data_IF_598914721501
#
_entry.id   IF_598914721501
#
_cell.length_a   1.000
_cell.length_b   1.000
_cell.length_c   1.000
_cell.angle_alpha   90.00
_cell.angle_beta   90.00
_cell.angle_gamma   90.00
#
_symmetry.space_group_name_H-M   'P 1'
#
loop_
_entity.id
_entity.type
_entity.pdbx_description
1 polymer ?
#
# COMPACT_ATOMS: atom_id res chain seq x y z
N UNK A 1 4.69 -3.37 26.35
CA UNK A 1 3.09 -2.79 25.79
C UNK A 1 3.45 -1.48 25.37
N UNK A 2 3.98 -0.81 26.00
CA UNK A 2 4.07 0.72 25.93
C UNK A 2 4.92 1.11 25.22
N UNK A 3 6.34 0.15 25.12
CA UNK A 3 7.26 0.18 24.19
C UNK A 3 7.18 -0.23 22.21
N UNK A 4 6.35 -1.48 22.43
CA UNK A 4 5.55 -1.18 21.39
C UNK A 4 4.71 -0.62 20.51
N UNK A 5 3.91 0.17 21.57
CA UNK A 5 3.09 1.13 20.92
C UNK A 5 4.08 2.28 20.23
N UNK A 6 4.78 3.03 21.26
CA UNK A 6 5.64 3.67 21.30
C UNK A 6 6.44 3.96 19.65
N UNK A 7 6.95 2.34 19.74
CA UNK A 7 7.41 2.09 18.10
C UNK A 7 6.84 1.47 17.12
N UNK A 8 5.99 1.28 17.46
CA UNK A 8 4.54 1.36 16.20
C UNK A 8 3.85 2.91 15.82
N UNK A 9 4.39 3.64 16.76
CA UNK A 9 3.78 4.99 16.28
C UNK A 9 4.50 5.98 15.59
N UNK A 10 6.02 5.50 16.34
CA UNK A 10 7.13 5.84 15.13
C UNK A 10 7.37 5.63 13.83
N UNK A 11 7.05 4.16 13.68
CA UNK A 11 7.37 3.54 12.33
C UNK A 11 6.32 4.19 11.33
N UNK A 12 4.94 4.59 11.84
CA UNK A 12 3.58 5.00 11.60
C UNK A 12 4.26 6.43 10.98
N UNK A 13 5.09 6.80 11.55
CA UNK A 13 5.21 8.03 11.69
C UNK A 13 6.40 8.51 10.04
N UNK A 14 7.04 7.51 10.43
CA UNK A 14 8.04 7.43 9.43
C UNK A 14 7.99 6.90 8.77
N UNK A 15 6.92 5.66 8.00
CA UNK A 15 6.13 5.62 6.55
C UNK A 15 5.61 6.41 5.71
N UNK A 16 5.19 7.37 5.98
CA UNK A 16 4.34 8.75 5.96
C UNK A 16 5.49 9.03 4.53
N UNK A 17 6.83 9.65 5.10
CA UNK A 17 7.90 9.69 4.18
C UNK A 17 7.97 8.46 2.63
N UNK A 18 7.66 7.71 2.67
CA UNK A 18 7.42 6.48 1.15
C UNK A 18 6.72 7.82 0.24
N UNK A 19 5.43 8.36 1.09
CA UNK A 19 4.50 9.15 -0.01
C UNK A 19 4.96 9.92 -0.39
N UNK A 20 6.14 10.48 -0.51
CA UNK A 20 7.12 11.49 -1.20
C UNK A 20 7.73 10.97 -2.46
N UNK A 21 8.12 9.81 -2.00
CA UNK A 21 9.08 9.43 -3.63
C UNK A 21 7.77 9.07 -4.31
N UNK A 22 6.55 9.09 -4.88
CA UNK A 22 5.67 9.35 -6.00
C UNK A 22 6.02 10.89 -6.24
N UNK A 23 6.08 11.30 -5.99
CA UNK A 23 6.03 12.92 -6.22
C UNK A 23 7.33 13.28 -6.74
N UNK A 24 8.26 12.73 -6.10
CA UNK A 24 9.45 12.81 -5.99
C UNK A 24 9.58 12.67 -7.90
N UNK A 25 9.56 10.75 -8.01
CA UNK A 25 9.50 10.53 -9.41
C UNK A 25 8.94 10.96 -10.37
N UNK A 26 7.82 11.76 -10.60
CA UNK A 26 7.35 12.77 -11.52
C UNK A 26 8.19 14.03 -11.65
N UNK A 27 8.71 14.04 -10.20
CA UNK A 27 9.26 15.49 -10.57
C UNK A 27 10.65 15.35 -11.21
N UNK A 28 11.56 14.05 -11.16
CA UNK A 28 12.89 13.28 -11.46
C UNK A 28 12.72 12.79 -13.21
N UNK A 29 11.31 12.32 -13.71
CA UNK A 29 10.59 11.99 -14.40
C UNK A 29 11.40 12.67 -16.07
N UNK A 30 12.17 12.70 -17.00
CA UNK A 30 12.32 12.99 -18.17
C UNK A 30 11.01 13.55 -18.81
N UNK A 31 10.82 14.48 -19.52
CA UNK A 31 9.84 15.26 -20.02
C UNK A 31 9.21 14.01 -20.65
N UNK A 32 8.01 14.12 -21.02
CA UNK A 32 6.94 13.13 -21.77
C UNK A 32 6.72 11.58 -21.10
N UNK A 33 7.53 11.05 -19.93
CA UNK A 33 7.31 9.89 -19.80
C UNK A 33 7.66 9.60 -17.95
N UNK A 34 6.75 10.72 -17.45
CA UNK A 34 6.37 10.67 -16.44
C UNK A 34 5.65 9.75 -15.53
N UNK A 35 4.37 9.74 -16.68
CA UNK A 35 3.39 8.32 -16.05
C UNK A 35 3.92 7.51 -15.68
N UNK A 36 4.90 7.03 -17.39
CA UNK A 36 5.59 5.70 -16.80
C UNK A 36 6.66 5.72 -15.69
N UNK A 37 7.48 6.75 -15.45
CA UNK A 37 8.32 6.55 -14.48
C UNK A 37 7.41 6.57 -12.90
N UNK A 38 6.56 7.57 -13.24
CA UNK A 38 5.31 7.26 -11.64
C UNK A 38 4.93 5.50 -11.76
N UNK A 39 4.70 4.99 -12.75
CA UNK A 39 3.71 3.94 -13.08
C UNK A 39 4.62 2.71 -12.11
N UNK A 40 6.35 2.89 -13.00
CA UNK A 40 6.71 2.18 -12.42
C UNK A 40 7.71 2.15 -10.92
N UNK A 41 7.77 3.15 -10.24
CA UNK A 41 7.55 3.29 -8.71
C UNK A 41 6.62 3.02 -7.85
N UNK A 42 4.98 3.21 -8.50
CA UNK A 42 4.06 2.10 -7.82
C UNK A 42 3.71 1.15 -8.46
N UNK A 43 4.08 -0.11 -8.86
CA UNK A 43 4.39 -1.36 -9.30
C UNK A 43 5.07 -1.73 -8.13
N UNK A 44 6.47 -0.91 -7.83
CA UNK A 44 7.72 -0.82 -7.03
C UNK A 44 7.15 -0.85 -5.30
N UNK A 45 6.40 -0.13 -5.09
CA UNK A 45 5.50 0.19 -4.10
C UNK A 45 4.71 -1.41 -3.39
N UNK A 46 3.51 -1.22 -4.80
CA UNK A 46 2.32 -2.26 -4.81
C UNK A 46 3.08 -3.97 -4.33
N UNK A 47 4.12 -4.43 -5.18
CA UNK A 47 5.16 -5.32 -5.26
C UNK A 47 5.64 -5.57 -3.66
N UNK A 48 6.30 -4.48 -3.26
CA UNK A 48 7.27 -4.24 -1.61
C UNK A 48 5.97 -4.69 -0.58
N UNK A 49 4.78 -4.04 -0.59
CA UNK A 49 3.53 -4.40 0.37
C UNK A 49 3.53 -5.99 0.09
N UNK A 50 3.28 -6.51 -0.64
CA UNK A 50 2.77 -7.31 -1.07
C UNK A 50 3.91 -8.58 -0.68
N UNK A 51 4.97 -8.38 -0.97
CA UNK A 51 5.80 -9.27 -1.01
C UNK A 51 6.54 -9.38 0.32
N UNK A 52 6.26 -8.26 1.04
CA UNK A 52 6.59 -8.11 2.79
C UNK A 52 6.17 -9.37 3.32
N UNK A 53 4.80 -9.18 2.89
CA UNK A 53 3.87 -10.48 3.61
C UNK A 53 4.70 -11.84 3.85
N UNK A 54 4.47 -12.07 2.14
CA UNK A 54 5.41 -13.61 2.15
C UNK A 54 6.73 -13.52 3.03
N UNK A 55 7.66 -12.95 2.54
CA UNK A 55 8.89 -12.65 3.68
C UNK A 55 8.69 -12.75 4.85
N UNK A 56 7.89 -11.78 5.55
CA UNK A 56 7.29 -11.63 7.20
C UNK A 56 6.78 -13.20 7.94
N UNK A 57 5.76 -13.88 6.81
CA UNK A 57 5.67 -14.81 7.04
C UNK A 57 6.67 -15.78 7.00
N UNK A 58 7.30 -16.25 6.25
CA UNK A 58 8.46 -17.39 6.18
C UNK A 58 9.69 -16.87 7.22
N UNK A 59 9.94 -15.68 7.21
CA UNK A 59 10.65 -15.89 7.92
C UNK A 59 10.47 -15.63 9.45
N UNK A 60 9.62 -15.37 9.85
CA UNK A 60 8.56 -15.04 11.13
C UNK A 60 8.36 -16.74 11.91
N UNK A 61 7.80 -17.58 11.03
CA UNK A 61 7.75 -18.56 10.85
C UNK A 61 9.22 -19.55 11.53
N UNK A 62 10.27 -19.48 10.74
CA UNK A 62 11.62 -20.20 10.55
C UNK A 62 12.38 -19.13 11.65
N UNK A 63 12.48 -18.10 11.88
CA UNK A 63 12.97 -17.62 12.97
C UNK A 63 12.76 -16.34 14.13
N UNK A 64 11.05 -16.51 14.42
CA UNK A 64 10.59 -15.65 15.07
C UNK A 64 10.46 -14.12 14.73
N UNK A 65 9.11 -13.62 14.64
CA UNK A 65 9.04 -12.34 15.10
C UNK A 65 10.20 -11.14 14.96
N UNK A 66 11.06 -11.27 15.94
CA UNK A 66 12.15 -10.31 16.60
C UNK A 66 12.99 -10.17 15.47
N UNK A 67 13.48 -11.92 14.47
CA UNK A 67 14.47 -11.75 13.54
C UNK A 67 13.82 -10.85 12.68
N UNK A 68 12.31 -10.64 12.10
CA UNK A 68 12.02 -10.20 11.10
C UNK A 68 12.14 -8.70 11.19
N UNK A 69 12.17 -8.47 11.99
CA UNK A 69 11.77 -6.87 12.91
C UNK A 69 13.64 -6.45 12.66
N UNK A 70 14.47 -7.40 12.87
CA UNK A 70 15.60 -6.97 12.85
C UNK A 70 16.37 -6.77 11.60
N UNK A 71 15.92 -7.50 10.20
CA UNK A 71 16.24 -7.65 9.13
C UNK A 71 15.44 -6.21 8.67
N UNK A 72 14.06 -6.46 9.28
CA UNK A 72 13.57 -5.06 8.29
C UNK A 72 14.50 -3.38 8.66
N UNK A 73 14.43 -3.15 9.81
CA UNK A 73 15.38 -2.41 10.49
C UNK A 73 16.64 -2.11 9.21
N UNK A 74 17.83 -3.56 9.14
CA UNK A 74 18.84 -3.04 8.82
C UNK A 74 18.36 -3.25 6.58
N UNK A 75 17.41 -3.33 6.48
CA UNK A 75 16.82 -3.20 5.24
C UNK A 75 16.87 -1.62 4.91
N UNK A 76 15.81 -1.00 5.96
CA UNK A 76 15.65 0.75 5.68
C UNK A 76 16.55 1.58 6.05
N UNK A 77 17.33 1.09 6.86
CA UNK A 77 18.80 1.65 7.24
C UNK A 77 19.53 1.62 5.57
N UNK A 78 19.52 0.65 5.27
CA UNK A 78 20.83 0.26 4.01
C UNK A 78 19.97 1.12 2.88
N UNK A 79 18.70 1.15 2.47
CA UNK A 79 17.85 2.02 1.89
C UNK A 79 18.30 3.17 1.67
N UNK A 80 18.11 3.86 3.35
CA UNK A 80 18.13 5.42 3.63
C UNK A 80 19.66 5.99 3.46
N UNK A 81 20.17 4.89 3.78
CA UNK A 81 22.01 5.05 3.67
C UNK A 81 22.22 5.21 1.43
N UNK A 82 22.11 4.32 1.12
CA UNK A 82 21.59 4.32 -0.74
C UNK A 82 20.71 5.86 -1.10
N UNK A 83 19.70 6.10 -0.51
CA UNK A 83 19.21 7.62 -0.85
C UNK A 83 19.96 8.56 -0.68
N UNK A 84 20.79 8.57 0.42
CA UNK A 84 21.32 9.44 0.64
C UNK A 84 22.63 9.90 -0.26
N UNK A 85 22.95 9.04 -0.81
CA UNK A 85 23.99 9.03 -1.81
C UNK A 85 23.98 9.35 -3.44
N UNK A 86 22.39 8.56 -3.37
CA UNK A 86 21.83 8.30 -5.34
C UNK A 86 21.13 9.38 -5.35
N UNK A 87 19.44 10.00 -4.14
CA UNK A 87 18.44 11.04 -4.55
C UNK A 87 19.21 12.74 -4.69
N UNK A 88 19.01 13.32 -5.79
CA UNK A 88 19.88 14.57 -5.62
C UNK A 88 18.71 15.64 -4.51
N UNK A 89 19.36 16.66 -4.44
CA UNK A 89 18.79 17.47 -3.60
C UNK A 89 18.02 18.41 -4.01
N UNK A 90 16.52 18.09 -3.44
CA UNK A 90 15.42 18.57 -4.11
C UNK A 90 15.13 20.20 -3.54
N UNK A 91 15.78 21.33 -4.80
CA UNK A 91 14.79 22.36 -4.11
C UNK A 91 13.28 22.43 -3.45
N UNK A 92 13.79 23.56 -2.04
CA UNK A 92 12.08 23.07 -1.94
C UNK A 92 11.54 24.35 -2.20
N UNK A 93 10.48 24.25 -3.11
CA UNK A 93 9.56 25.49 -4.06
C UNK A 93 8.07 25.89 -3.02
N UNK A 94 8.35 25.56 -1.82
CA UNK A 94 7.18 26.05 -1.06
C UNK A 94 7.38 26.84 -0.40
N UNK A 95 6.53 28.06 -0.40
CA UNK A 95 7.00 29.02 0.59
C UNK A 95 5.81 29.18 1.89
N UNK A 96 4.98 28.20 1.69
CA UNK A 96 4.23 28.01 2.52
C UNK A 96 4.89 27.96 3.95
N UNK A 97 4.18 28.13 5.25
CA UNK A 97 4.11 27.72 6.62
C UNK A 97 3.17 26.36 6.90
N UNK A 98 3.56 25.20 7.68
CA UNK A 98 2.76 24.24 7.81
C UNK A 98 1.28 24.38 8.05
N UNK A 99 0.91 25.47 9.27
CA UNK A 99 -0.38 25.88 9.33
C UNK A 99 -1.11 26.23 7.67
N UNK A 100 -0.55 27.00 7.09
CA UNK A 100 -0.94 27.18 5.59
C UNK A 100 -1.32 26.17 4.57
N UNK A 101 -0.41 25.11 4.93
CA UNK A 101 -0.28 23.97 4.14
C UNK A 101 -2.07 23.24 4.74
N UNK A 102 -1.74 22.87 5.69
CA UNK A 102 -3.27 22.39 6.22
C UNK A 102 -4.39 22.61 6.02
N UNK A 103 -4.15 24.40 5.81
CA UNK A 103 -5.48 25.37 5.61
C UNK A 103 -5.70 25.27 4.21
N UNK A 104 -4.86 24.77 3.20
CA UNK A 104 -4.52 24.93 1.91
C UNK A 104 -5.73 22.97 1.39
N UNK A 105 -4.91 22.19 2.23
CA UNK A 105 -5.30 20.98 2.25
C UNK A 105 -6.75 21.21 2.07
N UNK A 106 -7.80 21.57 3.22
CA UNK A 106 -8.55 21.94 3.89
C UNK A 106 -9.48 22.33 2.72
N UNK A 107 -9.20 23.50 2.00
CA UNK A 107 -9.96 23.98 1.41
C UNK A 107 -9.84 23.62 -0.20
N UNK A 108 -9.09 22.72 -0.40
CA UNK A 108 -9.09 21.87 -2.13
C UNK A 108 -10.00 20.62 -1.54
N UNK A 109 -10.02 20.14 -0.39
CA UNK A 109 -11.42 18.84 0.36
C UNK A 109 -13.26 19.74 0.15
N UNK A 110 -12.46 20.87 0.33
CA UNK A 110 -13.84 22.09 0.02
C UNK A 110 -14.40 22.37 -1.15
N UNK A 111 -13.50 22.69 -1.81
CA UNK A 111 -13.75 23.21 -2.95
C UNK A 111 -14.05 22.27 -4.66
N UNK A 112 -13.63 20.99 -3.85
CA UNK A 112 -13.37 19.64 -4.71
C UNK A 112 -14.11 18.55 -4.56
N UNK A 113 -15.98 18.48 -4.33
CA UNK A 113 -16.22 17.48 -4.52
C UNK A 113 -15.75 16.23 -5.26
N UNK A 114 -15.28 16.10 -6.17
CA UNK A 114 -15.02 14.87 -7.04
C UNK A 114 -13.81 14.71 -5.79
N UNK A 115 -12.61 15.24 -5.54
CA UNK A 115 -11.19 14.88 -5.02
C UNK A 115 -11.94 14.31 -3.57
N UNK A 116 -12.94 14.58 -2.77
CA UNK A 116 -13.25 14.55 -1.51
C UNK A 116 -14.03 12.91 -1.72
N UNK A 117 -14.56 12.74 -2.96
CA UNK A 117 -15.50 11.26 -3.31
C UNK A 117 -13.89 10.58 -3.37
N UNK A 118 -13.22 10.73 -4.30
CA UNK A 118 -12.22 9.71 -4.39
C UNK A 118 -11.45 9.50 -3.29
N UNK A 119 -11.02 10.58 -2.29
CA UNK A 119 -10.18 10.57 -1.05
C UNK A 119 -11.21 9.25 0.06
N UNK A 120 -12.77 9.58 -0.08
CA UNK A 120 -13.06 8.59 0.65
C UNK A 120 -13.58 7.25 0.04
N UNK A 121 -13.84 7.33 -1.17
CA UNK A 121 -13.25 5.18 -1.75
C UNK A 121 -12.43 5.11 -1.63
N UNK A 122 -10.72 5.11 -1.89
CA UNK A 122 -9.59 4.94 -0.80
C UNK A 122 -9.42 4.81 0.32
N UNK A 123 -10.09 5.71 1.44
CA UNK A 123 -10.06 5.38 2.53
C UNK A 123 -10.70 4.21 2.80
N UNK A 124 -12.12 3.98 2.08
CA UNK A 124 -12.45 2.51 2.61
C UNK A 124 -12.04 1.40 1.76
N UNK A 125 -11.45 1.23 0.47
CA UNK A 125 -10.49 0.22 0.09
C UNK A 125 -9.74 0.40 0.79
N UNK A 126 -8.97 1.07 1.82
CA UNK A 126 -7.64 1.35 2.46
C UNK A 126 -8.28 0.26 3.58
N UNK A 127 -9.28 0.81 4.11
CA UNK A 127 -9.90 -0.20 5.20
C UNK A 127 -10.11 -1.51 5.29
N UNK A 128 -11.15 -1.87 3.98
CA UNK A 128 -11.38 -2.85 3.68
C UNK A 128 -9.98 -4.03 3.24
N UNK A 129 -9.25 -3.26 2.69
CA UNK A 129 -7.26 -4.28 2.09
C UNK A 129 -7.03 -4.52 3.96
N UNK A 130 -6.62 -3.75 4.36
CA UNK A 130 -6.48 -3.47 5.46
C UNK A 130 -7.14 -4.63 7.21
N UNK A 131 -8.32 -4.92 6.74
CA UNK A 131 -9.07 -5.98 7.93
C UNK A 131 -8.81 -7.23 6.87
N UNK A 132 -8.78 -7.41 5.59
CA UNK A 132 -8.66 -8.80 5.12
C UNK A 132 -7.62 -9.10 5.67
N UNK A 133 -6.52 -8.18 5.27
CA UNK A 133 -4.87 -9.01 5.88
C UNK A 133 -4.38 -9.49 7.30
N UNK A 134 -5.23 -8.27 7.98
CA UNK A 134 -5.32 -8.43 9.68
C UNK A 134 -6.14 -9.57 9.92
N UNK A 135 -7.20 -10.11 9.32
CA UNK A 135 -8.06 -11.79 9.84
C UNK A 135 -7.54 -12.20 9.17
N UNK A 136 -7.30 -12.60 8.24
CA UNK A 136 -6.21 -13.29 7.63
C UNK A 136 -5.40 -14.13 8.14
N UNK A 137 -4.49 -13.66 8.73
CA UNK A 137 -3.59 -14.43 9.16
C UNK A 137 -3.99 -14.83 10.55
N UNK A 138 -4.96 -14.58 10.96
CA UNK A 138 -5.45 -14.96 12.49
C UNK A 138 -6.93 -16.00 12.20
N UNK A 139 -7.59 -15.91 11.16
CA UNK A 139 -8.44 -17.20 10.56
C UNK A 139 -7.60 -18.65 9.93
N UNK A 140 -6.64 -18.36 9.09
CA UNK A 140 -5.89 -19.67 8.90
C UNK A 140 -4.83 -20.21 10.07
N UNK A 141 -4.83 -19.64 11.16
CA UNK A 141 -4.05 -20.19 12.45
C UNK A 141 -5.34 -20.49 13.09
N UNK A 142 -6.29 -20.27 13.61
CA UNK A 142 -7.37 -20.33 14.30
C UNK A 142 -8.22 -21.75 13.87
N UNK A 143 -8.41 -21.10 12.32
CA UNK A 143 -9.76 -22.12 12.23
C UNK A 143 -8.99 -23.19 10.90
N UNK A 144 -7.82 -23.20 10.58
CA UNK A 144 -7.36 -23.81 9.15
C UNK A 144 -5.75 -24.51 10.41
N UNK A 145 -5.54 -23.80 11.07
CA UNK A 145 -4.22 -24.70 11.92
C UNK A 145 -3.09 -24.37 10.79
N UNK A 146 -3.11 -23.66 10.15
CA UNK A 146 -2.17 -22.95 9.35
C UNK A 146 -0.87 -22.30 9.68
N UNK A 147 0.09 -21.87 9.57
CA UNK A 147 1.30 -21.09 10.26
C UNK A 147 1.31 -19.40 9.04
N UNK A 148 2.25 -19.35 9.91
CA UNK A 148 2.45 -17.34 9.11
C UNK A 148 2.96 -17.70 8.11
N UNK A 149 3.74 -18.55 7.42
CA UNK A 149 4.26 -19.10 6.46
C UNK A 149 3.29 -19.03 5.27
N UNK A 150 1.88 -19.72 5.23
CA UNK A 150 0.94 -20.08 4.34
C UNK A 150 -0.02 -18.33 4.30
N UNK A 151 -0.04 -18.01 5.21
CA UNK A 151 -0.45 -16.54 5.58
C UNK A 151 -0.12 -15.47 4.76
N UNK A 152 1.43 -15.34 4.30
CA UNK A 152 2.41 -14.77 4.15
C UNK A 152 2.38 -15.22 2.70
N UNK A 153 1.89 -16.59 1.72
CA UNK A 153 2.16 -16.96 0.49
C UNK A 153 0.72 -16.43 -0.30
N UNK A 154 -0.14 -15.68 0.49
CA UNK A 154 -1.20 -15.35 0.09
C UNK A 154 -0.93 -14.13 -0.56
N UNK A 155 0.06 -13.17 0.00
CA UNK A 155 1.27 -12.03 -0.82
C UNK A 155 1.43 -12.39 -2.22
N UNK A 156 2.05 -13.45 -2.17
CA UNK A 156 2.44 -13.70 -3.67
C UNK A 156 1.20 -13.83 -4.81
N UNK A 157 -0.25 -14.15 -4.40
CA UNK A 157 -1.47 -14.18 -5.23
C UNK A 157 -1.77 -12.58 -5.13
N UNK A 158 -1.74 -11.82 -4.23
CA UNK A 158 -1.84 -10.62 -3.81
C UNK A 158 -0.70 -9.52 -4.79
N UNK A 159 0.42 -10.17 -5.27
CA UNK A 159 1.69 -9.22 -5.95
C UNK A 159 0.75 -9.80 -7.15
N UNK A 160 0.81 -10.78 -7.98
CA UNK A 160 0.21 -11.56 -9.19
C UNK A 160 -1.14 -10.67 -9.60
N UNK A 161 -2.08 -10.13 -8.73
CA UNK A 161 -3.16 -9.00 -8.51
C UNK A 161 -2.45 -7.50 -9.05
N UNK A 162 -1.48 -7.41 -8.22
CA UNK A 162 -0.74 -5.89 -8.36
C UNK A 162 -0.43 -5.74 -9.91
N UNK A 163 -0.24 -6.88 -10.44
CA UNK A 163 0.39 -6.56 -11.89
C UNK A 163 -0.57 -6.37 -12.81
N UNK A 164 -1.93 -6.81 -12.74
CA UNK A 164 -3.02 -6.00 -13.12
C UNK A 164 -3.19 -4.51 -13.60
N UNK A 165 -2.35 -3.82 -12.45
CA UNK A 165 -2.68 -2.05 -12.19
C UNK A 165 -2.12 -1.72 -13.83
N UNK A 166 -0.96 -1.97 -14.41
CA UNK A 166 -0.89 -1.27 -15.67
C UNK A 166 -1.80 -1.41 -16.86
N UNK A 167 -2.41 -2.61 -16.29
CA UNK A 167 -4.00 -2.79 -17.30
C UNK A 167 -4.73 -2.16 -17.18
N UNK A 168 -5.34 -1.98 -15.37
CA UNK A 168 -6.39 -1.44 -15.27
C UNK A 168 -5.82 0.09 -15.35
N UNK A 169 -4.96 1.11 -15.41
CA UNK A 169 -4.12 2.42 -15.86
C UNK A 169 -4.76 2.14 -17.70
N UNK A 170 -4.28 0.98 -18.18
CA UNK A 170 -4.60 1.61 -19.72
C UNK A 170 -6.37 1.74 -20.16
N UNK A 171 -6.49 0.72 -19.31
CA UNK A 171 -7.98 0.83 -19.51
C UNK A 171 -8.60 2.12 -19.01
N UNK A 172 -7.98 2.62 -17.82
CA UNK A 172 -8.80 3.97 -17.62
C UNK A 172 -8.26 5.11 -18.38
N UNK A 173 -7.50 5.12 -19.14
CA UNK A 173 -7.29 5.70 -20.18
C UNK A 173 -7.81 5.78 -21.18
N UNK A 174 -8.96 4.76 -21.75
CA UNK A 174 -9.56 4.38 -22.51
C UNK A 174 -11.37 4.74 -22.43
N UNK A 175 -11.58 4.61 -21.21
CA UNK A 175 -13.03 4.15 -20.70
C UNK A 175 -13.02 5.37 -19.73
N UNK A 176 -11.73 6.21 -19.14
CA UNK A 176 -12.36 7.30 -18.08
C UNK A 176 -11.96 6.78 -16.65
N UNK A 177 -10.87 7.51 -15.63
CA UNK A 177 -10.70 6.78 -14.35
C UNK A 177 -11.87 6.07 -13.44
N UNK A 178 -13.72 7.22 -13.74
CA UNK A 178 -14.50 6.77 -13.21
C UNK A 178 -14.76 5.63 -13.14
N UNK A 179 -15.14 5.28 -14.20
CA UNK A 179 -15.96 3.69 -14.54
C UNK A 179 -14.99 2.21 -14.18
N UNK A 180 -13.07 2.63 -14.61
CA UNK A 180 -12.47 1.80 -13.72
C UNK A 180 -12.35 1.33 -12.58
N UNK A 181 -12.66 2.45 -11.90
CA UNK A 181 -12.76 2.62 -10.39
C UNK A 181 -14.20 2.37 -9.92
N UNK A 182 -15.18 2.16 -10.77
CA UNK A 182 -16.57 1.62 -10.40
C UNK A 182 -16.30 0.32 -10.59
N UNK A 183 -16.13 -0.61 -11.31
CA UNK A 183 -15.57 -1.60 -12.04
C UNK A 183 -14.79 -2.32 -10.97
N UNK A 184 -13.73 -1.61 -10.71
CA UNK A 184 -13.05 -2.30 -9.00
C UNK A 184 -13.56 -2.35 -7.88
N UNK A 185 -14.05 -1.32 -7.75
CA UNK A 185 -15.19 -1.41 -6.45
C UNK A 185 -15.76 -2.86 -6.35
N UNK A 186 -16.63 -2.71 -7.53
CA UNK A 186 -17.45 -4.15 -7.60
C UNK A 186 -17.04 -4.70 -7.73
N UNK A 187 -15.95 -5.95 -8.37
CA UNK A 187 -14.80 -6.68 -8.00
C UNK A 187 -15.05 -7.02 -6.80
N UNK A 188 -14.03 -6.09 -5.99
CA UNK A 188 -14.01 -6.06 -4.74
C UNK A 188 -15.19 -6.65 -3.70
N UNK A 189 -16.36 -6.08 -4.21
CA UNK A 189 -17.22 -6.26 -3.78
C UNK A 189 -18.30 -7.38 -3.48
N UNK A 190 -17.92 -8.03 -5.11
CA UNK A 190 -18.40 -9.54 -5.44
C UNK A 190 -17.02 -10.41 -4.80
N UNK A 191 -16.02 -10.01 -4.51
CA UNK A 191 -14.99 -11.07 -3.53
C UNK A 191 -14.82 -11.36 -2.63
N UNK A 192 -15.66 -10.22 -1.76
CA UNK A 192 -16.08 -9.96 -0.52
C UNK A 192 -17.22 -11.15 -0.31
N UNK A 193 -18.51 -10.63 -1.13
CA UNK A 193 -19.47 -11.71 -1.08
C UNK A 193 -19.55 -13.09 -1.52
N UNK A 194 -18.43 -13.35 -2.29
CA UNK A 194 -18.23 -14.50 -2.01
C UNK A 194 -17.57 -15.35 -0.95
N UNK A 195 -16.45 -14.71 -0.29
CA UNK A 195 -15.95 -15.07 0.39
C UNK A 195 -16.98 -15.87 2.14
N UNK A 196 -17.83 -14.87 2.38
CA UNK A 196 -19.17 -14.75 3.01
C UNK A 196 -19.77 -16.01 2.59
N UNK A 197 -19.91 -16.11 1.42
CA UNK A 197 -21.08 -17.00 1.21
C UNK A 197 -20.58 -18.67 0.71
N UNK A 198 -19.03 -18.61 0.78
CA UNK A 198 -18.36 -19.92 0.77
C UNK A 198 -18.98 -20.61 1.63
N UNK A 199 -18.62 -20.56 3.05
CA UNK A 199 -19.01 -21.70 4.04
C UNK A 199 -20.27 -21.79 4.09
N UNK A 200 -21.00 -20.82 3.52
CA UNK A 200 -22.62 -21.63 3.23
C UNK A 200 -22.89 -22.27 2.27
N UNK A 201 -22.24 -22.50 1.15
CA UNK A 201 -21.91 -23.24 -0.31
C UNK A 201 -21.27 -25.15 0.16
N UNK A 202 -20.82 -24.93 1.59
CA UNK A 202 -20.16 -25.98 1.90
C UNK A 202 -19.06 -26.34 1.11
N UNK A 203 -18.12 -25.30 0.94
CA UNK A 203 -16.61 -25.27 0.23
C UNK A 203 -15.76 -25.35 1.51
N UNK A 204 -15.09 -26.24 2.27
CA UNK A 204 -14.30 -26.11 3.03
C UNK A 204 -13.16 -26.10 2.45
#
# INVERSE_FOLDING_TARGET
IHSLLLASLLIGMAATMAQDIVPAAAILAPEGKQGKTVGTVMTGLLMGILLSRTVSGVVGEAFGWRVMYQLAAASIAFIGVMMWFLLPRFAIHSTLSYPALMRSMEHLGRRYPALRRAALAQGFLSIAFSAFWSTLAVMLLERYHLGSAVAGGFGIAGAAGALAAPLAGGLADKLGAGKVTQLGAVLVTVSFALMFLMPALGVH
#
